data_IF_824072174008
#
_entry.id   IF_824072174008
#
_cell.length_a   1.000
_cell.length_b   1.000
_cell.length_c   1.000
_cell.angle_alpha   90.00
_cell.angle_beta   90.00
_cell.angle_gamma   90.00
#
_symmetry.space_group_name_H-M   'P 1'
#
loop_
_entity.id
_entity.type
_entity.pdbx_description
1 polymer ?
#
# COMPACT_ATOMS: atom_id res chain seq x y z
N UNK A 1 32.34 -23.68 -15.01
CA UNK A 1 31.54 -23.87 -14.51
C UNK A 1 31.88 -23.37 -13.22
N UNK A 2 31.20 -22.07 -12.99
CA UNK A 2 31.23 -21.20 -11.49
C UNK A 2 29.36 -21.44 -10.86
N UNK A 3 30.16 -21.99 -9.31
CA UNK A 3 29.69 -22.46 -8.71
C UNK A 3 28.79 -21.13 -7.82
N UNK A 4 27.49 -21.56 -8.24
CA UNK A 4 26.76 -20.23 -7.26
C UNK A 4 26.35 -20.49 -6.13
N UNK A 5 27.42 -19.25 -4.97
CA UNK A 5 27.28 -19.33 -3.61
C UNK A 5 25.51 -19.27 -3.63
N UNK A 6 25.01 -20.23 -3.30
CA UNK A 6 23.32 -21.06 -2.70
C UNK A 6 24.38 -20.47 -0.97
N UNK A 7 23.95 -19.47 -0.44
CA UNK A 7 24.19 -18.87 1.11
C UNK A 7 23.12 -17.68 1.26
N UNK A 8 21.70 -17.79 0.91
CA UNK A 8 21.24 -16.54 1.67
C UNK A 8 20.51 -17.29 2.49
N UNK A 9 20.89 -18.31 4.03
CA UNK A 9 20.17 -18.48 5.09
C UNK A 9 19.41 -17.22 5.88
N UNK A 10 18.35 -17.42 6.32
CA UNK A 10 16.95 -16.77 6.86
C UNK A 10 17.68 -15.81 8.12
N UNK A 11 18.95 -16.35 8.63
CA UNK A 11 19.59 -15.41 9.55
C UNK A 11 20.22 -13.90 8.74
N UNK A 12 20.57 -14.39 7.25
CA UNK A 12 21.30 -13.08 6.60
C UNK A 12 20.08 -12.02 5.82
N UNK A 13 18.72 -12.51 5.91
CA UNK A 13 17.75 -11.47 5.60
C UNK A 13 17.64 -10.57 6.54
N UNK A 14 17.63 -10.68 7.56
CA UNK A 14 17.21 -10.22 8.77
C UNK A 14 18.04 -9.02 8.92
N UNK A 15 19.49 -9.49 8.90
CA UNK A 15 20.74 -8.30 9.09
C UNK A 15 19.87 -7.07 7.89
N UNK A 16 19.19 -7.03 6.65
CA UNK A 16 19.18 -6.14 5.74
C UNK A 16 18.58 -5.16 6.63
N UNK A 17 17.81 -5.42 7.72
CA UNK A 17 16.46 -4.38 8.21
C UNK A 17 17.81 -3.79 9.62
N UNK A 18 19.05 -3.85 9.88
CA UNK A 18 20.20 -3.44 10.38
C UNK A 18 20.35 -1.95 9.64
N UNK A 19 20.40 -1.99 8.58
CA UNK A 19 20.44 -0.67 7.68
C UNK A 19 19.01 0.66 7.76
N UNK A 20 19.64 1.21 8.42
CA UNK A 20 18.07 2.10 8.81
C UNK A 20 17.31 2.66 7.76
N UNK A 21 17.61 2.68 6.76
CA UNK A 21 17.24 2.76 5.59
C UNK A 21 16.49 2.08 4.92
N UNK A 22 16.55 0.49 4.66
CA UNK A 22 16.14 -0.39 4.60
C UNK A 22 14.63 -0.48 5.42
N UNK A 23 15.24 -0.70 6.98
CA UNK A 23 13.88 -0.55 7.80
C UNK A 23 13.09 0.21 7.85
N UNK A 24 12.76 1.60 7.40
CA UNK A 24 12.30 2.41 7.59
C UNK A 24 11.50 2.28 6.12
N UNK A 25 12.09 1.86 5.16
CA UNK A 25 11.15 1.40 4.14
C UNK A 25 10.38 0.56 3.91
N UNK A 26 10.48 -0.65 4.54
CA UNK A 26 10.19 -1.94 4.79
C UNK A 26 8.80 -1.38 5.53
N UNK A 27 9.23 -0.73 6.71
CA UNK A 27 8.05 -0.37 7.61
C UNK A 27 7.07 0.39 7.08
N UNK A 28 7.77 1.33 6.14
CA UNK A 28 6.68 2.00 5.05
C UNK A 28 5.73 1.49 4.44
N UNK A 29 6.36 0.40 3.71
CA UNK A 29 5.66 -0.39 2.66
C UNK A 29 4.70 -1.07 4.15
N UNK A 30 5.41 -1.94 4.95
CA UNK A 30 4.17 -2.63 5.42
C UNK A 30 2.80 -1.68 6.01
N UNK A 31 3.36 -0.57 6.38
CA UNK A 31 2.07 0.24 6.58
C UNK A 31 1.46 0.71 5.58
N UNK A 32 1.41 1.20 4.23
CA UNK A 32 0.85 1.23 3.47
C UNK A 32 0.18 0.10 3.06
N UNK A 33 0.52 -1.19 2.95
CA UNK A 33 -0.13 -2.22 2.85
C UNK A 33 -1.49 -2.63 3.64
N UNK A 34 -0.66 -2.67 5.00
CA UNK A 34 -1.96 -2.56 6.32
C UNK A 34 -2.73 -1.00 5.92
N UNK A 35 -3.25 -0.36 5.84
CA UNK A 35 -3.77 0.66 5.25
C UNK A 35 -5.15 0.57 4.69
N UNK A 36 -3.93 0.23 3.49
CA UNK A 36 -4.99 -0.53 2.60
C UNK A 36 -5.97 -1.04 2.62
N UNK A 37 -5.75 -2.06 2.92
CA UNK A 37 -6.03 -3.57 3.35
C UNK A 37 -7.39 -3.41 4.64
N UNK A 38 -6.57 -2.66 5.38
CA UNK A 38 -7.84 -1.94 6.59
C UNK A 38 -9.02 -1.84 6.18
N UNK A 39 -8.88 -0.56 5.07
CA UNK A 39 -10.12 -0.65 3.96
C UNK A 39 -10.94 -1.53 3.00
N UNK A 40 -10.12 -1.86 1.85
CA UNK A 40 -10.00 -2.16 0.76
C UNK A 40 -11.13 -3.88 1.17
N UNK A 41 -10.77 -4.57 2.46
CA UNK A 41 -11.16 -5.90 2.72
C UNK A 41 -12.92 -5.75 3.06
N UNK A 42 -13.05 -4.44 3.31
CA UNK A 42 -14.42 -3.86 4.04
C UNK A 42 -15.12 -3.17 3.15
N UNK A 43 -14.58 -2.99 1.65
CA UNK A 43 -15.06 -2.30 0.74
C UNK A 43 -16.44 -3.05 0.21
N UNK A 44 -16.70 -4.00 0.12
CA UNK A 44 -17.95 -4.66 -0.28
C UNK A 44 -19.05 -4.56 0.65
N UNK A 45 -19.16 -4.78 1.88
CA UNK A 45 -19.61 -4.40 2.80
C UNK A 45 -20.23 -3.11 3.37
N UNK A 46 -19.61 -2.29 3.09
CA UNK A 46 -19.55 -0.89 2.97
C UNK A 46 -20.67 -0.22 1.87
N UNK A 47 -20.07 -1.21 1.01
CA UNK A 47 -21.09 -0.26 -0.49
C UNK A 47 -22.47 -1.05 -0.62
N UNK A 48 -22.73 -2.49 0.02
CA UNK A 48 -24.33 -3.10 0.44
C UNK A 48 -24.45 -2.39 1.66
N UNK A 49 -24.06 -2.12 2.21
CA UNK A 49 -24.60 -1.11 4.09
C UNK A 49 -24.64 -0.06 3.89
N UNK A 50 -24.26 0.77 3.25
CA UNK A 50 -23.73 1.99 3.58
C UNK A 50 -24.40 2.60 1.87
N UNK A 51 -23.89 2.60 1.23
CA UNK A 51 -23.93 2.90 -0.18
C UNK A 51 -25.62 2.31 -1.05
N UNK A 52 -25.69 1.34 -0.55
CA UNK A 52 -26.90 0.32 -0.65
C UNK A 52 -27.00 0.08 -2.05
N UNK A 53 -25.95 -0.43 -2.94
CA UNK A 53 -26.12 -0.62 -3.97
C UNK A 53 -26.17 -2.41 -4.11
N UNK A 54 -26.99 -2.26 -5.23
CA UNK A 54 -27.25 -3.97 -5.66
C UNK A 54 -25.96 -4.89 -5.81
N UNK A 55 -26.47 -5.55 -6.75
CA UNK A 55 -25.32 -6.57 -6.93
C UNK A 55 -24.58 -6.31 -8.56
N UNK A 56 -25.71 -5.82 -9.45
CA UNK A 56 -24.68 -5.31 -10.99
C UNK A 56 -24.25 -4.27 -10.86
N UNK A 57 -24.49 -2.95 -9.74
CA UNK A 57 -24.05 -1.86 -9.28
C UNK A 57 -22.76 -2.16 -8.35
N UNK A 58 -22.58 -3.03 -7.58
CA UNK A 58 -21.55 -3.51 -6.84
C UNK A 58 -20.75 -3.97 -8.42
N UNK A 59 -20.78 -4.97 -8.91
CA UNK A 59 -19.86 -5.54 -10.17
C UNK A 59 -19.04 -4.25 -10.73
N UNK A 60 -20.11 -3.18 -10.96
CA UNK A 60 -19.57 -2.27 -12.26
C UNK A 60 -18.65 -1.19 -11.33
N UNK A 61 -18.90 -0.82 -9.93
CA UNK A 61 -17.49 -0.26 -8.66
C UNK A 61 -16.43 -1.17 -9.22
N UNK A 62 -16.83 -1.94 -8.60
CA UNK A 62 -15.26 -3.18 -9.25
C UNK A 62 -14.71 -3.44 -9.63
N UNK A 63 -15.48 -3.22 -11.30
CA UNK A 63 -14.96 -3.46 -12.82
C UNK A 63 -14.12 -1.37 -12.63
N UNK A 64 -14.88 -0.43 -12.32
CA UNK A 64 -14.27 0.64 -12.23
C UNK A 64 -13.01 1.18 -11.85
N UNK A 65 -12.96 0.05 -10.56
CA UNK A 65 -11.85 0.03 -9.65
C UNK A 65 -10.71 -0.53 -10.24
N UNK A 66 -10.34 -1.74 -10.90
CA UNK A 66 -9.87 -2.74 -11.77
C UNK A 66 -9.74 -2.29 -13.39
N UNK A 67 -10.48 -1.42 -13.95
CA UNK A 67 -10.11 -0.53 -15.25
C UNK A 67 -8.97 0.88 -14.87
N UNK A 68 -9.70 1.42 -14.22
CA UNK A 68 -8.87 2.63 -13.44
C UNK A 68 -7.22 2.36 -12.46
N UNK A 69 -7.41 1.15 -12.23
CA UNK A 69 -6.10 0.31 -11.39
C UNK A 69 -5.13 -0.04 -12.82
N UNK A 70 -5.80 -0.31 -14.11
CA UNK A 70 -5.11 -0.88 -15.17
C UNK A 70 -4.24 0.62 -15.41
N UNK A 71 -4.77 1.16 -15.70
CA UNK A 71 -4.37 2.88 -16.43
C UNK A 71 -3.25 3.33 -15.23
N UNK A 72 -3.82 3.18 -13.95
CA UNK A 72 -2.26 3.56 -12.89
C UNK A 72 -1.28 2.67 -13.14
N UNK A 73 -1.29 1.62 -13.08
CA UNK A 73 0.05 0.44 -13.26
C UNK A 73 0.21 1.03 -14.14
N UNK A 74 0.14 1.39 -15.48
CA UNK A 74 0.42 1.96 -16.82
C UNK A 74 1.23 2.60 -17.08
N UNK A 75 0.87 4.08 -16.40
CA UNK A 75 1.60 5.19 -16.44
C UNK A 75 2.04 5.34 -15.02
N UNK A 76 2.32 4.70 -13.90
CA UNK A 76 3.22 4.93 -13.27
C UNK A 76 4.66 4.78 -12.91
N UNK A 77 5.11 4.45 -14.14
CA UNK A 77 6.43 3.91 -14.84
C UNK A 77 7.42 5.42 -15.03
N UNK A 78 6.23 6.22 -15.81
CA UNK A 78 6.70 7.63 -15.89
C UNK A 78 6.97 8.54 -14.68
N UNK A 79 6.24 8.59 -13.63
CA UNK A 79 6.22 9.71 -12.72
C UNK A 79 7.30 8.84 -11.85
N UNK A 80 7.44 7.52 -11.67
CA UNK A 80 8.37 7.13 -10.69
C UNK A 80 9.92 7.74 -11.12
N UNK A 81 10.25 7.80 -12.57
CA UNK A 81 11.61 8.44 -13.00
C UNK A 81 11.35 9.69 -12.31
N UNK A 82 10.41 10.81 -11.71
CA UNK A 82 10.45 12.03 -11.81
C UNK A 82 11.52 12.14 -10.22
N UNK A 83 10.65 11.24 -9.43
CA UNK A 83 10.82 11.05 -7.65
C UNK A 83 10.15 10.06 -7.60
N UNK A 84 10.87 9.15 -7.10
CA UNK A 84 10.54 7.79 -6.30
C UNK A 84 9.97 8.17 -4.79
N UNK A 85 10.28 8.42 -4.11
CA UNK A 85 10.03 8.38 -2.31
C UNK A 85 8.81 9.96 -2.87
N UNK A 86 9.02 11.13 -3.19
CA UNK A 86 7.99 11.29 -3.62
C UNK A 86 6.71 11.02 -3.99
N UNK A 87 7.18 10.12 -5.30
CA UNK A 87 5.81 9.24 -5.92
C UNK A 87 4.93 8.56 -4.38
N UNK A 88 6.13 8.07 -3.70
CA UNK A 88 5.23 6.82 -2.40
C UNK A 88 4.61 7.42 -1.45
N UNK A 89 5.08 8.63 -1.62
CA UNK A 89 4.85 9.37 -0.65
C UNK A 89 3.27 10.00 -0.89
N UNK A 90 3.30 10.66 -1.82
CA UNK A 90 1.74 11.01 -2.87
C UNK A 90 0.99 10.29 -2.45
N UNK A 91 1.16 9.33 -3.36
CA UNK A 91 0.15 8.13 -3.53
C UNK A 91 -0.40 7.42 -2.13
N UNK A 92 0.56 7.84 -0.59
CA UNK A 92 0.29 7.33 0.39
C UNK A 92 -1.28 7.96 0.61
N UNK A 93 -0.96 9.81 0.64
CA UNK A 93 -1.65 10.87 1.40
C UNK A 93 -2.65 10.65 0.59
N UNK A 94 -2.34 10.75 -0.30
CA UNK A 94 -3.52 10.65 -1.34
C UNK A 94 -4.72 9.46 -1.29
N UNK A 95 -4.14 8.23 -1.11
CA UNK A 95 -4.83 7.35 -0.52
C UNK A 95 -5.99 7.50 0.99
N UNK A 96 -5.21 8.38 1.46
CA UNK A 96 -5.65 8.53 2.84
C UNK A 96 -6.78 9.69 2.87
N UNK A 97 -6.42 10.84 2.33
CA UNK A 97 -7.29 11.88 1.82
C UNK A 97 -8.86 10.52 0.91
N UNK A 98 -8.59 9.95 0.35
CA UNK A 98 -9.93 9.48 -0.54
C UNK A 98 -10.31 8.29 0.43
N UNK A 99 -9.68 7.65 2.09
CA UNK A 99 -10.49 6.88 2.46
C UNK A 99 -11.04 8.20 3.62
N UNK A 100 -10.74 9.35 4.16
CA UNK A 100 -11.49 10.24 4.78
C UNK A 100 -12.40 10.58 4.33
N UNK A 101 -12.34 10.86 2.43
CA UNK A 101 -13.52 11.51 2.17
C UNK A 101 -14.85 10.25 1.65
N UNK A 102 -14.81 9.47 1.26
CA UNK A 102 -15.35 8.44 1.64
C UNK A 102 -16.55 8.04 2.52
N UNK A 103 -16.00 8.81 3.99
CA UNK A 103 -16.98 8.74 4.94
C UNK A 103 -18.37 9.69 4.93
N UNK A 104 -18.04 10.91 4.23
CA UNK A 104 -19.24 11.84 4.25
C UNK A 104 -19.80 11.30 2.76
N UNK A 105 -19.36 10.61 2.10
CA UNK A 105 -19.79 10.34 0.62
C UNK A 105 -20.41 8.95 0.23
N UNK A 106 -20.29 8.58 1.51
CA UNK A 106 -20.19 7.25 1.37
C UNK A 106 -21.95 6.65 0.96
N UNK A 107 -23.23 7.25 1.07
CA UNK A 107 -24.44 7.08 0.53
C UNK A 107 -24.26 7.66 -0.69
N UNK A 108 -23.57 8.71 -1.25
CA UNK A 108 -23.55 8.97 -2.71
C UNK A 108 -23.27 8.15 -3.87
N UNK A 109 -23.80 7.28 -4.92
CA UNK A 109 -23.19 6.24 -5.32
C UNK A 109 -22.37 6.94 -6.32
N UNK A 110 -22.09 7.90 -6.78
CA UNK A 110 -21.41 8.58 -7.81
C UNK A 110 -19.93 9.15 -7.19
N UNK A 111 -20.08 9.67 -6.32
CA UNK A 111 -19.33 10.40 -5.48
C UNK A 111 -18.52 9.05 -4.89
N UNK A 112 -18.90 7.70 -4.50
CA UNK A 112 -18.31 6.66 -4.26
C UNK A 112 -17.60 6.02 -5.17
N UNK A 113 -18.09 5.83 -6.42
CA UNK A 113 -17.48 5.63 -7.73
C UNK A 113 -16.48 6.04 -8.49
N UNK A 114 -16.68 7.69 -8.34
CA UNK A 114 -15.09 8.15 -8.38
C UNK A 114 -14.25 7.81 -7.15
N UNK A 115 -14.24 8.32 -5.82
CA UNK A 115 -13.43 7.93 -4.82
C UNK A 115 -12.93 6.61 -5.36
N UNK A 116 -13.87 5.55 -5.16
CA UNK A 116 -12.92 4.22 -5.88
C UNK A 116 -12.20 3.85 -6.77
N UNK A 117 -12.50 4.59 -8.39
CA UNK A 117 -12.06 4.90 -9.77
C UNK A 117 -10.07 5.48 -9.29
N UNK A 118 -10.50 6.64 -8.60
CA UNK A 118 -8.85 7.19 -7.82
C UNK A 118 -7.90 6.43 -6.80
N UNK A 119 -8.81 5.27 -5.71
CA UNK A 119 -8.18 4.43 -4.85
C UNK A 119 -8.17 3.11 -6.11
N UNK A 120 -8.56 3.09 -7.09
CA UNK A 120 -8.18 1.74 -7.79
C UNK A 120 -7.22 2.40 -8.77
N UNK A 121 -6.77 3.29 -9.29
CA UNK A 121 -5.81 3.96 -9.88
C UNK A 121 -4.37 3.96 -9.14
N UNK A 122 -4.80 4.80 -8.15
CA UNK A 122 -3.55 5.36 -6.83
C UNK A 122 -3.12 3.63 -6.44
N UNK A 123 -3.69 2.89 -5.62
CA UNK A 123 -3.26 1.76 -5.07
C UNK A 123 -2.69 0.36 -6.18
N UNK A 124 -3.22 0.16 -7.04
CA UNK A 124 -2.63 -0.98 -8.45
C UNK A 124 -1.45 -0.24 -8.73
N UNK A 125 -1.34 0.98 -8.88
CA UNK A 125 0.01 1.64 -9.06
C UNK A 125 1.11 1.45 -7.99
N UNK A 126 1.13 1.35 -6.68
CA UNK A 126 1.98 1.46 -5.31
C UNK A 126 3.00 -0.01 -5.35
N UNK A 127 2.35 -1.14 -5.73
CA UNK A 127 3.04 -1.94 -5.61
C UNK A 127 4.43 -2.36 -6.86
N UNK A 128 4.31 -1.33 -7.62
CA UNK A 128 5.30 -1.09 -9.30
C UNK A 128 6.35 -0.21 -7.88
N UNK A 129 5.99 0.86 -7.23
CA UNK A 129 6.67 1.70 -6.84
C UNK A 129 7.70 1.25 -5.45
N UNK A 130 7.05 0.54 -4.73
CA UNK A 130 7.48 -0.35 -3.89
C UNK A 130 8.54 -1.37 -4.38
N UNK A 131 8.60 -2.04 -5.38
CA UNK A 131 9.63 -2.80 -6.28
C UNK A 131 10.52 -2.57 -6.53
N UNK A 132 10.08 -1.11 -7.32
CA UNK A 132 11.54 -0.57 -7.70
C UNK A 132 12.36 0.32 -6.86
N UNK A 133 11.72 0.61 -5.31
CA UNK A 133 12.44 0.94 -4.40
C UNK A 133 13.37 0.00 -3.44
N UNK A 134 12.75 -1.58 -3.78
CA UNK A 134 13.67 -2.90 -3.44
C UNK A 134 14.95 -2.54 -4.08
N UNK A 135 14.71 -2.58 -5.80
CA UNK A 135 16.09 -2.48 -6.46
C UNK A 135 16.82 -1.43 -6.54
N UNK A 136 16.42 -0.22 -6.00
CA UNK A 136 17.51 1.30 -5.66
C UNK A 136 18.06 1.04 -3.73
N UNK A 137 17.36 0.75 -3.01
CA UNK A 137 17.64 0.21 -1.56
C UNK A 137 18.73 -0.90 -1.88
N UNK A 138 18.68 -1.96 -2.41
CA UNK A 138 19.52 -3.03 -2.61
C UNK A 138 19.66 -3.82 -3.88
N UNK A 139 20.85 -3.36 -4.67
CA UNK A 139 20.93 -3.82 -5.41
C UNK A 139 21.84 -4.80 -5.84
N UNK A 140 22.34 -5.43 -4.55
CA UNK A 140 23.29 -6.67 -4.11
C UNK A 140 22.30 -7.53 -3.89
N UNK A 141 21.13 -7.45 -3.30
CA UNK A 141 20.20 -8.25 -2.70
C UNK A 141 18.96 -8.04 -2.59
N UNK A 142 18.93 -8.02 -3.97
CA UNK A 142 17.44 -7.70 -4.27
C UNK A 142 16.36 -8.47 -3.99
N UNK A 143 17.00 -9.76 -4.22
CA UNK A 143 16.14 -10.94 -4.43
C UNK A 143 15.72 -11.33 -2.77
N UNK A 144 17.32 -11.09 -1.79
CA UNK A 144 16.33 -11.12 -0.43
C UNK A 144 15.99 -10.20 0.11
N UNK A 145 15.82 -8.99 -0.38
CA UNK A 145 15.13 -7.80 -0.14
C UNK A 145 13.49 -7.77 -0.48
N UNK A 146 13.71 -8.49 -2.11
CA UNK A 146 12.27 -9.05 -2.31
C UNK A 146 11.51 -10.14 -1.60
N UNK A 147 11.83 -11.39 -1.16
CA UNK A 147 11.28 -11.91 -0.51
C UNK A 147 10.91 -11.52 0.98
N UNK A 148 11.75 -10.41 1.70
CA UNK A 148 11.57 -9.71 2.86
C UNK A 148 10.17 -9.06 2.43
N UNK A 149 10.14 -8.42 1.61
CA UNK A 149 9.39 -7.79 0.96
C UNK A 149 7.68 -8.22 1.02
N UNK A 150 7.53 -9.22 0.63
CA UNK A 150 6.39 -9.87 0.14
C UNK A 150 5.94 -10.28 1.92
N UNK A 151 7.08 -11.17 2.74
CA UNK A 151 6.56 -11.48 3.92
C UNK A 151 5.64 -10.26 4.72
N UNK A 152 6.76 -9.33 4.48
CA UNK A 152 6.12 -7.89 5.01
C UNK A 152 4.91 -7.63 4.99
N UNK A 153 4.59 -7.71 3.84
CA UNK A 153 3.53 -6.84 2.95
C UNK A 153 2.33 -7.92 3.07
N UNK A 154 2.56 -9.48 2.77
CA UNK A 154 1.39 -10.67 3.54
C UNK A 154 0.76 -10.58 5.06
N UNK A 155 1.89 -10.48 5.98
CA UNK A 155 1.85 -10.15 7.69
C UNK A 155 1.02 -8.46 7.59
N UNK A 156 1.26 -7.37 6.81
CA UNK A 156 0.53 -6.10 6.54
C UNK A 156 -0.92 -6.52 6.18
N UNK A 157 -0.89 -6.99 5.27
CA UNK A 157 -2.52 -7.51 4.89
C UNK A 157 -3.22 -8.33 5.77
N UNK A 158 -3.00 -9.31 6.62
CA UNK A 158 -3.27 -10.13 7.53
C UNK A 158 -3.90 -9.14 8.61
N UNK A 159 -2.67 -8.66 9.04
CA UNK A 159 -2.64 -7.39 10.46
C UNK A 159 -3.95 -6.62 9.81
N UNK A 160 -3.70 -5.54 8.86
CA UNK A 160 -5.09 -4.90 8.62
C UNK A 160 -5.61 -5.26 8.48
N UNK A 161 -6.35 -6.72 7.48
CA UNK A 161 -7.79 -7.10 7.54
C UNK A 161 -8.35 -7.07 8.63
N UNK A 162 -7.62 -8.07 9.47
CA UNK A 162 -8.03 -8.80 10.60
C UNK A 162 -8.68 -7.24 11.71
N UNK A 163 -7.69 -6.57 11.72
CA UNK A 163 -7.77 -4.88 12.58
C UNK A 163 -9.23 -4.25 12.36
N UNK A 164 -8.87 -3.93 10.91
CA UNK A 164 -10.08 -3.62 9.96
C UNK A 164 -11.92 -4.45 9.95
N UNK A 165 -11.32 -5.63 10.52
CA UNK A 165 -12.46 -6.03 10.43
C UNK A 165 -13.55 -5.74 12.11
N UNK A 166 -12.45 -5.74 12.78
CA UNK A 166 -12.68 -5.76 14.60
C UNK A 166 -12.94 -4.33 14.46
N UNK A 167 -12.47 -3.11 13.87
CA UNK A 167 -13.17 -2.18 13.89
C UNK A 167 -14.64 -1.68 13.22
N UNK A 168 -14.18 -2.43 12.01
CA UNK A 168 -15.73 -2.40 11.50
C UNK A 168 -16.74 -2.82 11.75
N UNK A 169 -16.54 -3.99 12.89
CA UNK A 169 -17.78 -5.00 13.38
C UNK A 169 -18.41 -4.00 14.95
N UNK A 170 -17.08 -3.56 15.47
CA UNK A 170 -17.30 -2.63 17.04
C UNK A 170 -17.74 -1.47 16.61
N UNK A 171 -17.29 -0.96 15.45
CA UNK A 171 -17.56 0.63 15.93
C UNK A 171 -17.97 1.30 14.38
N UNK A 172 -17.82 0.43 13.55
CA UNK A 172 -18.75 0.50 12.13
C UNK A 172 -17.45 1.13 11.54
N UNK A 173 -17.89 1.24 10.26
CA UNK A 173 -16.98 1.92 8.82
C UNK A 173 -16.27 2.96 8.85
N UNK A 174 -16.67 3.91 9.67
CA UNK A 174 -16.03 5.66 9.91
C UNK A 174 -14.79 4.62 10.56
N UNK A 175 -14.49 3.96 11.70
CA UNK A 175 -13.51 3.75 12.44
C UNK A 175 -12.36 3.13 11.53
N UNK A 176 -12.70 2.33 10.84
CA UNK A 176 -12.24 1.13 9.80
C UNK A 176 -11.30 2.13 8.70
N UNK A 177 -12.40 3.63 8.25
CA UNK A 177 -11.51 4.02 6.85
C UNK A 177 -10.99 4.86 7.87
N UNK A 178 -10.70 5.45 9.08
CA UNK A 178 -10.25 6.62 9.48
C UNK A 178 -8.71 5.86 10.17
N UNK A 179 -9.12 4.31 11.27
CA UNK A 179 -7.54 3.77 10.67
C UNK A 179 -6.56 3.39 9.71
N UNK A 180 -7.40 3.24 8.58
CA UNK A 180 -6.94 3.09 6.92
C UNK A 180 -6.18 4.21 6.42
N UNK A 181 -6.85 5.72 6.92
CA UNK A 181 -6.07 6.67 6.47
C UNK A 181 -5.05 7.08 7.78
N UNK A 182 -4.84 6.95 9.01
CA UNK A 182 -3.73 7.13 9.93
C UNK A 182 -2.93 6.30 9.76
N UNK A 183 -3.37 5.34 9.18
CA UNK A 183 -2.15 4.01 8.66
C UNK A 183 -0.87 4.59 7.05
N UNK A 184 -1.74 5.27 6.68
CA UNK A 184 -1.25 5.71 5.02
C UNK A 184 -0.76 7.04 5.36
N UNK A 185 -1.30 7.79 6.40
CA UNK A 185 -1.01 8.65 6.67
C UNK A 185 0.92 8.79 7.34
N UNK A 186 1.18 7.33 8.29
CA UNK A 186 2.07 6.96 8.67
C UNK A 186 3.28 6.56 7.95
N UNK A 187 2.43 5.95 6.98
CA UNK A 187 3.26 5.40 5.50
C UNK A 187 3.97 6.28 4.81
N UNK A 188 3.24 7.44 4.42
CA UNK A 188 3.80 8.66 3.89
C UNK A 188 5.02 9.67 4.71
N UNK A 189 4.81 9.67 5.79
CA UNK A 189 6.06 10.41 6.83
C UNK A 189 7.17 9.49 7.15
N UNK A 190 7.09 7.66 7.02
CA UNK A 190 8.36 7.14 6.98
C UNK A 190 9.08 6.98 5.54
N UNK A 191 8.45 7.40 4.29
CA UNK A 191 8.59 6.99 3.30
C UNK A 191 9.31 8.26 3.19
N UNK A 192 8.75 8.96 3.92
CA UNK A 192 9.71 10.82 3.19
C UNK A 192 10.92 10.76 4.74
N UNK A 193 10.86 10.23 5.73
CA UNK A 193 11.89 9.84 6.58
C UNK A 193 13.21 9.36 5.87
N UNK A 194 12.53 8.01 5.24
CA UNK A 194 13.40 6.54 3.87
C UNK A 194 14.08 8.19 3.00
N UNK A 195 13.56 8.47 2.73
CA UNK A 195 14.32 9.80 1.51
C UNK A 195 15.04 10.61 2.21
N UNK A 196 14.95 11.52 3.44
CA UNK A 196 16.20 11.84 3.99
C UNK A 196 17.23 11.03 5.08
N UNK A 197 17.28 9.63 5.18
CA UNK A 197 18.03 8.80 5.73
C UNK A 197 19.24 8.53 4.49
N UNK A 198 20.72 8.93 5.09
CA UNK A 198 21.75 8.86 4.51
C UNK A 198 22.32 7.28 4.19
N UNK A 199 22.51 6.94 2.86
CA UNK A 199 23.08 5.55 2.31
C UNK A 199 24.38 5.24 3.59
N UNK A 200 23.79 4.66 4.20
CA UNK A 200 25.18 3.97 5.00
C UNK A 200 26.00 2.55 4.44
N UNK A 201 26.73 2.66 3.93
CA UNK A 201 27.94 2.01 3.03
C UNK A 201 28.52 1.54 4.24
N UNK A 202 27.64 0.15 4.48
CA UNK A 202 28.80 -0.80 5.42
C UNK A 202 29.93 -1.03 4.54
N UNK A 203 30.69 -0.71 5.11
CA UNK A 203 32.31 -1.83 4.67
C UNK A 203 32.15 -3.07 5.63
#
# INVERSE_FOLDING_TARGET
>A
MATQKRSSGAGNVFKLLKNRKVALGMGAAGLFFMGQFTLFTYLRPFLETVTQVNVPMLSLLLLVIGVAGFCGTTLIGVVLKRSLYGTLSTISLLMAVIALALIPAGTGVIAVAVLLGLWGFIATAAPVGWWSWIAHALPDHAEAGGGLMVAIVQLAIAVGSTVGGVLFDALGYQSTFIASAALLMLAALLTFLTSRSPVSHTR
#
